data_IF_073516806074
#
_entry.id   IF_073516806074
#
_cell.length_a   1.000
_cell.length_b   1.000
_cell.length_c   1.000
_cell.angle_alpha   90.00
_cell.angle_beta   90.00
_cell.angle_gamma   90.00
#
_symmetry.space_group_name_H-M   'P 1'
#
loop_
_entity.id
_entity.type
_entity.pdbx_description
1 polymer ?
#
# COMPACT_ATOMS: atom_id res chain seq x y z
N UNK A 1 -18.79 6.68 -36.07
CA UNK A 1 -17.95 7.05 -35.21
C UNK A 1 -18.34 6.19 -33.95
N UNK A 2 -16.81 6.05 -33.41
CA UNK A 2 -16.78 5.48 -32.02
C UNK A 2 -17.19 6.20 -30.91
N UNK A 3 -17.60 5.61 -29.79
CA UNK A 3 -18.35 7.39 -28.46
C UNK A 3 -17.14 6.02 -27.27
N UNK A 4 -15.84 6.60 -27.15
CA UNK A 4 -14.78 6.56 -26.20
C UNK A 4 -14.99 7.03 -25.03
N UNK A 5 -15.24 6.30 -23.84
CA UNK A 5 -15.48 6.60 -22.62
C UNK A 5 -14.25 6.92 -22.03
N UNK A 6 -13.92 7.86 -21.59
CA UNK A 6 -12.59 8.46 -20.08
C UNK A 6 -12.93 8.68 -19.61
N UNK A 7 -12.52 8.18 -17.95
CA UNK A 7 -12.67 8.18 -16.84
C UNK A 7 -12.41 9.80 -16.19
N UNK A 8 -13.09 10.08 -15.74
CA UNK A 8 -13.02 11.92 -15.60
C UNK A 8 -13.80 12.15 -13.98
N UNK A 9 -12.90 12.03 -12.72
CA UNK A 9 -13.13 11.95 -11.29
C UNK A 9 -14.17 10.78 -11.03
N UNK A 10 -15.14 11.08 -10.62
CA UNK A 10 -16.17 9.70 -10.41
C UNK A 10 -17.22 9.16 -11.27
N UNK A 11 -16.71 9.76 -12.57
CA UNK A 11 -17.47 9.38 -13.78
C UNK A 11 -16.68 9.14 -14.76
N UNK A 12 -17.23 9.42 -16.15
CA UNK A 12 -17.01 8.97 -17.68
C UNK A 12 -17.08 10.59 -18.35
N UNK A 13 -15.92 11.26 -19.28
CA UNK A 13 -16.92 12.05 -20.01
C UNK A 13 -16.49 10.94 -21.51
N UNK A 14 -17.46 11.15 -23.17
CA UNK A 14 -17.24 11.10 -23.87
C UNK A 14 -17.05 11.47 -25.07
N UNK A 15 -16.24 10.95 -25.89
CA UNK A 15 -15.48 11.62 -26.80
C UNK A 15 -16.04 10.73 -28.16
N UNK A 16 -16.04 11.51 -29.03
CA UNK A 16 -16.56 10.81 -30.60
C UNK A 16 -15.54 11.02 -31.33
N UNK A 17 -15.31 9.57 -31.63
CA UNK A 17 -13.99 10.02 -32.71
C UNK A 17 -14.83 8.97 -33.82
N UNK A 18 -14.14 9.81 -35.22
CA UNK A 18 -14.52 9.13 -36.35
C UNK A 18 -13.35 7.70 -36.07
N UNK A 19 -14.05 6.86 -36.38
CA UNK A 19 -13.52 5.38 -37.19
C UNK A 19 -12.60 4.96 -37.51
N UNK A 20 -12.54 5.74 -38.61
CA UNK A 20 -10.57 6.20 -39.70
C UNK A 20 -10.05 6.35 -39.00
N UNK A 21 -10.09 7.32 -37.34
CA UNK A 21 -9.28 7.34 -37.02
C UNK A 21 -8.78 6.96 -35.31
N UNK A 22 -9.40 5.74 -35.27
CA UNK A 22 -9.29 4.77 -34.04
C UNK A 22 -8.75 4.02 -34.61
N UNK A 23 -7.64 3.85 -34.02
CA UNK A 23 -6.67 2.34 -34.36
C UNK A 23 -7.10 1.29 -33.65
N UNK A 24 -7.86 1.99 -32.00
CA UNK A 24 -8.36 1.13 -30.75
C UNK A 24 -7.77 1.59 -29.68
N UNK A 25 -8.91 0.63 -28.86
CA UNK A 25 -8.50 1.59 -27.24
C UNK A 25 -7.83 0.41 -26.47
N UNK A 26 -6.81 1.06 -26.09
CA UNK A 26 -5.77 0.31 -24.98
C UNK A 26 -6.71 -0.21 -23.75
N UNK A 27 -6.76 -1.58 -23.50
CA UNK A 27 -7.86 -2.01 -22.23
C UNK A 27 -6.27 -2.52 -21.31
N UNK A 28 -6.40 -2.61 -19.81
CA UNK A 28 -5.30 -2.81 -19.24
C UNK A 28 -5.47 -4.59 -19.00
N UNK A 29 -4.76 -5.68 -19.44
CA UNK A 29 -5.29 -6.93 -18.71
C UNK A 29 -5.51 -6.98 -17.48
N UNK A 30 -5.28 -6.03 -16.22
CA UNK A 30 -5.52 -6.59 -14.92
C UNK A 30 -6.48 -6.24 -14.99
N UNK A 31 -7.72 -5.80 -15.63
CA UNK A 31 -8.68 -6.00 -15.06
C UNK A 31 -10.09 -6.92 -16.03
N UNK A 32 -9.17 -8.10 -16.35
CA UNK A 32 -9.36 -9.46 -16.79
C UNK A 32 -8.46 -10.45 -15.44
N UNK A 33 -7.92 -10.09 -14.57
CA UNK A 33 -7.09 -10.37 -13.87
C UNK A 33 -8.37 -10.97 -12.61
N UNK A 34 -7.98 -12.50 -12.29
CA UNK A 34 -9.11 -12.80 -11.32
C UNK A 34 -8.39 -13.60 -9.91
N UNK A 35 -7.72 -13.19 -8.74
CA UNK A 35 -6.87 -13.35 -7.84
C UNK A 35 -7.74 -14.91 -7.61
N UNK A 36 -6.70 -15.64 -7.19
CA UNK A 36 -7.13 -17.09 -6.78
C UNK A 36 -7.41 -17.65 -5.40
N UNK A 37 -7.30 -16.11 -4.57
CA UNK A 37 -7.90 -16.10 -2.73
C UNK A 37 -8.01 -14.36 -3.15
N UNK A 38 -8.88 -14.55 -1.49
CA UNK A 38 -9.19 -13.41 -0.98
C UNK A 38 -7.65 -12.43 -0.36
N UNK A 39 -7.86 -11.03 -0.89
CA UNK A 39 -6.40 -10.24 0.07
C UNK A 39 -5.32 -10.54 0.92
N UNK A 40 -6.61 -10.94 2.26
CA UNK A 40 -5.61 -11.14 3.28
C UNK A 40 -4.71 -12.64 3.11
N UNK A 41 -5.37 -13.40 2.41
CA UNK A 41 -4.90 -14.90 1.57
C UNK A 41 -3.78 -15.10 1.03
N UNK A 42 -4.03 -13.80 -0.04
CA UNK A 42 -2.92 -13.42 -0.70
C UNK A 42 -1.51 -12.88 -0.07
N UNK A 43 -1.94 -11.79 0.65
CA UNK A 43 -0.68 -11.49 1.68
C UNK A 43 -0.41 -12.48 2.46
N UNK A 44 -0.82 -13.30 3.09
CA UNK A 44 -0.22 -14.54 4.12
C UNK A 44 0.45 -15.24 3.01
N UNK A 45 -0.17 -15.95 1.93
CA UNK A 45 0.72 -16.67 1.05
C UNK A 45 2.27 -15.79 0.46
N UNK A 46 2.39 -14.85 0.06
CA UNK A 46 3.43 -14.15 -0.01
C UNK A 46 4.21 -14.20 1.17
N UNK A 47 4.29 -13.29 2.26
CA UNK A 47 5.22 -13.84 3.38
C UNK A 47 5.51 -15.34 3.76
N UNK A 48 4.51 -16.22 3.51
CA UNK A 48 5.46 -17.78 3.72
C UNK A 48 5.87 -17.91 2.29
N UNK A 49 6.04 -17.11 1.62
CA UNK A 49 6.47 -17.73 0.26
C UNK A 49 7.07 -16.72 -0.14
N UNK A 50 8.79 -16.23 0.18
CA UNK A 50 9.44 -14.93 -0.24
C UNK A 50 10.06 -15.47 -0.91
N UNK A 51 10.27 -14.38 -1.93
CA UNK A 51 11.08 -14.69 -3.23
C UNK A 51 12.32 -13.90 -2.82
N UNK A 52 13.73 -14.68 -2.55
CA UNK A 52 14.77 -14.87 -3.11
C UNK A 52 15.44 -14.32 -1.32
N UNK A 53 14.44 -14.20 -0.39
CA UNK A 53 14.98 -13.80 0.80
C UNK A 53 14.39 -14.86 1.59
N UNK A 54 14.70 -15.04 3.17
CA UNK A 54 14.05 -15.40 4.80
C UNK A 54 12.89 -15.39 4.53
N UNK A 55 11.90 -15.68 4.78
CA UNK A 55 11.11 -15.26 5.69
C UNK A 55 10.79 -14.02 6.62
N UNK A 56 9.78 -13.19 6.85
CA UNK A 56 10.10 -12.12 7.81
C UNK A 56 9.94 -11.98 9.20
N UNK A 57 9.39 -13.10 9.52
CA UNK A 57 9.93 -13.97 11.27
C UNK A 57 11.06 -14.05 11.19
N UNK A 58 11.98 -15.22 10.31
CA UNK A 58 12.96 -15.60 10.28
C UNK A 58 14.54 -14.00 10.50
N UNK A 59 13.72 -12.90 9.79
CA UNK A 59 14.80 -11.93 9.35
C UNK A 59 14.55 -11.16 11.01
N UNK A 60 13.49 -11.29 11.43
CA UNK A 60 13.45 -10.28 13.08
C UNK A 60 13.65 -10.53 13.69
N UNK A 61 14.57 -11.90 14.35
CA UNK A 61 14.76 -12.62 15.24
C UNK A 61 16.06 -11.57 15.84
N UNK A 62 16.14 -11.21 16.41
CA UNK A 62 17.39 -10.90 17.50
C UNK A 62 17.62 -9.03 17.14
N UNK A 63 16.25 -8.70 16.08
CA UNK A 63 16.31 -7.28 15.96
C UNK A 63 15.70 -6.34 17.02
N UNK A 64 16.24 -5.56 17.57
CA UNK A 64 15.56 -5.01 18.87
C UNK A 64 15.11 -3.71 18.17
N UNK A 65 14.99 -3.01 16.85
CA UNK A 65 14.27 -2.10 16.42
C UNK A 65 14.16 -2.48 14.78
N UNK A 66 12.82 -1.88 14.36
CA UNK A 66 12.12 -2.55 13.04
C UNK A 66 11.73 -0.87 12.92
N UNK A 67 12.30 -0.68 11.00
CA UNK A 67 11.38 0.36 10.78
C UNK A 67 10.86 -0.12 9.33
N UNK A 68 9.39 0.25 9.08
CA UNK A 68 8.61 -0.22 8.44
C UNK A 68 8.41 0.84 7.32
N UNK A 69 9.11 1.17 6.34
CA UNK A 69 8.80 2.12 5.53
C UNK A 69 7.38 2.19 4.45
N UNK A 70 6.11 2.99 4.79
CA UNK A 70 4.99 3.04 4.37
C UNK A 70 5.37 4.30 3.42
N UNK A 71 4.17 4.04 2.33
CA UNK A 71 3.85 5.27 1.27
C UNK A 71 2.39 6.28 2.27
N UNK A 72 2.65 7.50 1.70
CA UNK A 72 1.86 8.46 2.94
C UNK A 72 0.36 8.04 2.10
N UNK A 73 -0.61 9.39 2.20
CA UNK A 73 -2.29 9.09 1.96
C UNK A 73 -2.16 8.91 0.37
N UNK A 74 -1.49 9.52 -0.43
CA UNK A 74 -1.79 9.72 -2.09
C UNK A 74 -1.24 8.87 -2.36
N UNK A 75 -0.80 7.41 -2.35
CA UNK A 75 -0.75 6.41 -2.80
C UNK A 75 -2.10 5.60 -2.43
N UNK A 76 -2.52 4.66 -3.18
CA UNK A 76 -3.60 3.56 -2.92
C UNK A 76 -2.62 1.99 -2.50
N UNK A 77 -1.93 2.12 -1.57
CA UNK A 77 -1.66 0.85 -1.21
C UNK A 77 -2.25 0.10 -0.55
N UNK A 78 -2.67 -0.89 -0.20
CA UNK A 78 -3.77 -1.47 0.82
C UNK A 78 -3.41 -1.59 2.12
N UNK A 79 -2.88 -0.93 2.88
CA UNK A 79 -2.14 -0.78 3.58
C UNK A 79 -2.67 -1.36 5.09
N UNK A 80 -4.20 -1.07 5.00
CA UNK A 80 -4.85 -1.67 6.11
C UNK A 80 -5.18 -3.37 6.03
N UNK A 81 -4.91 -3.92 4.97
CA UNK A 81 -5.15 -5.63 5.18
C UNK A 81 -3.26 -5.62 5.11
N UNK A 82 -2.43 -5.38 4.49
CA UNK A 82 -1.37 -5.95 4.82
C UNK A 82 -0.63 -5.61 6.42
N UNK A 83 -0.61 -4.10 6.51
CA UNK A 83 -0.07 -3.97 7.75
C UNK A 83 -0.15 -4.77 8.80
N UNK A 84 -1.66 -5.54 9.10
CA UNK A 84 -1.87 -6.06 10.39
C UNK A 84 -1.43 -7.39 10.35
N UNK A 85 -1.27 -8.01 9.10
CA UNK A 85 -0.40 -9.04 8.60
C UNK A 85 0.97 -9.43 9.00
N UNK A 86 1.84 -8.25 8.50
CA UNK A 86 2.83 -7.79 8.58
C UNK A 86 3.43 -7.68 10.06
N UNK A 87 2.94 -7.22 10.99
CA UNK A 87 2.99 -7.52 12.20
C UNK A 87 2.82 -8.46 12.97
N UNK A 88 1.82 -9.33 13.07
CA UNK A 88 1.96 -10.31 13.46
C UNK A 88 2.59 -11.44 12.15
N UNK A 89 3.26 -11.32 11.53
CA UNK A 89 4.33 -11.99 10.78
C UNK A 89 5.48 -11.88 11.97
N UNK A 90 5.83 -10.74 12.68
CA UNK A 90 7.11 -10.10 12.69
C UNK A 90 6.90 -9.96 14.04
N UNK A 91 5.81 -10.37 14.54
CA UNK A 91 5.49 -10.31 16.21
C UNK A 91 5.60 -11.86 16.45
N UNK A 92 5.53 -12.73 15.37
CA UNK A 92 5.58 -14.25 15.77
C UNK A 92 6.87 -14.55 15.73
N UNK A 93 7.75 -13.82 15.22
CA UNK A 93 9.45 -13.91 15.23
C UNK A 93 10.17 -13.30 16.16
N UNK A 94 9.48 -12.43 16.59
CA UNK A 94 10.22 -11.48 17.78
C UNK A 94 9.13 -10.47 18.38
N UNK A 95 8.33 -11.05 19.35
CA UNK A 95 7.09 -10.31 20.24
C UNK A 95 7.59 -8.83 20.65
N UNK A 96 8.94 -8.82 20.99
CA UNK A 96 9.58 -7.58 21.89
C UNK A 96 10.01 -6.18 20.79
N UNK A 97 10.17 -7.12 19.90
CA UNK A 97 10.85 -5.94 18.59
C UNK A 97 10.23 -4.10 18.64
N UNK A 98 10.69 -3.47 19.08
CA UNK A 98 10.11 -1.59 18.65
C UNK A 98 9.93 -1.67 17.91
N UNK A 99 8.57 -1.31 17.53
CA UNK A 99 8.75 -1.42 15.42
C UNK A 99 7.95 -0.14 15.34
N UNK A 100 8.67 1.16 14.44
CA UNK A 100 8.36 2.28 13.66
C UNK A 100 7.58 2.24 12.38
N UNK A 101 6.62 2.92 12.18
CA UNK A 101 5.99 2.74 11.01
C UNK A 101 6.87 4.22 10.47
N UNK A 102 7.60 4.78 9.34
CA UNK A 102 7.99 5.46 8.64
C UNK A 102 7.21 5.78 7.63
N UNK A 103 6.40 7.08 7.74
CA UNK A 103 5.58 7.90 6.28
C UNK A 103 6.25 8.42 5.58
N UNK A 104 6.59 7.42 4.31
CA UNK A 104 7.45 8.77 3.27
C UNK A 104 6.38 9.18 2.71
N UNK A 105 6.66 10.75 3.23
CA UNK A 105 5.74 12.25 1.96
C UNK A 105 6.14 12.48 1.33
N UNK A 106 7.70 12.16 0.98
CA UNK A 106 8.72 12.93 -0.34
C UNK A 106 8.29 14.35 0.13
N UNK A 107 7.72 15.50 -1.19
CA UNK A 107 7.51 16.79 -1.22
C UNK A 107 5.88 16.82 -0.88
N UNK A 108 5.09 15.86 -0.21
CA UNK A 108 3.72 16.09 0.06
C UNK A 108 3.78 16.67 1.48
N UNK A 109 2.00 17.31 1.52
CA UNK A 109 2.58 17.77 3.35
C UNK A 109 2.08 16.88 3.95
N UNK A 110 2.51 16.80 5.37
CA UNK A 110 2.47 15.99 6.23
C UNK A 110 0.91 14.87 6.62
N UNK A 111 1.28 13.79 6.35
CA UNK A 111 -0.20 12.76 6.64
C UNK A 111 -1.11 12.83 8.39
N UNK A 112 -2.13 13.16 8.17
CA UNK A 112 -3.05 13.88 9.32
C UNK A 112 -3.22 12.18 9.85
N UNK A 113 -3.45 11.94 11.38
CA UNK A 113 -3.92 11.14 12.10
C UNK A 113 -5.21 10.48 11.22
N UNK A 114 -6.26 10.96 10.70
CA UNK A 114 -7.35 10.25 10.26
C UNK A 114 -7.24 10.09 8.75
N UNK A 115 -6.28 10.50 7.77
CA UNK A 115 -5.84 9.84 6.64
C UNK A 115 -4.38 8.43 7.38
N UNK A 116 -3.97 8.77 8.56
CA UNK A 116 -3.25 7.39 9.11
C UNK A 116 -4.23 6.12 9.13
N UNK A 117 -5.33 6.46 10.31
CA UNK A 117 -6.58 5.96 10.16
C UNK A 117 -7.01 5.47 8.98
N UNK A 118 -7.60 5.83 8.34
CA UNK A 118 -7.78 5.80 6.94
C UNK A 118 -7.22 4.64 6.12
N UNK A 119 -5.60 4.98 6.11
CA UNK A 119 -4.99 4.14 5.27
C UNK A 119 -4.69 2.54 6.58
N UNK A 120 -4.07 2.78 7.77
CA UNK A 120 -3.57 2.00 8.15
C UNK A 120 -4.85 1.33 9.37
N UNK A 121 -6.06 1.77 9.58
CA UNK A 121 -6.72 1.32 10.58
C UNK A 121 -6.29 1.85 11.90
N UNK A 122 -7.35 2.00 12.74
CA UNK A 122 -7.28 2.28 13.96
C UNK A 122 -6.42 1.60 14.75
N UNK A 123 -6.97 -0.04 14.85
CA UNK A 123 -5.70 -0.71 16.05
C UNK A 123 -4.09 -0.19 15.60
N UNK A 124 -3.67 -0.59 14.25
CA UNK A 124 -2.45 0.05 14.19
C UNK A 124 -1.82 1.13 14.46
N UNK A 125 -2.98 2.54 14.15
CA UNK A 125 -2.59 3.63 14.48
C UNK A 125 -2.34 3.79 16.17
N UNK A 126 -3.22 2.97 16.92
CA UNK A 126 -3.56 3.14 18.19
C UNK A 126 -2.05 2.33 18.78
N UNK A 127 -1.82 1.06 18.31
CA UNK A 127 -0.89 0.24 19.25
C UNK A 127 0.61 0.55 19.04
N UNK A 128 1.23 1.21 17.90
CA UNK A 128 2.52 1.34 16.73
C UNK A 128 2.79 2.30 16.67
N UNK A 129 4.05 2.63 16.79
CA UNK A 129 4.56 4.31 16.38
C UNK A 129 4.54 4.46 15.13
N UNK A 130 4.20 5.73 15.16
CA UNK A 130 4.38 6.10 13.50
C UNK A 130 4.62 7.81 13.59
N UNK A 131 6.07 7.93 12.86
CA UNK A 131 6.68 8.75 12.73
C UNK A 131 6.51 9.25 10.92
N UNK A 132 5.90 10.51 10.81
CA UNK A 132 5.55 11.24 9.61
C UNK A 132 6.68 11.81 9.10
N UNK A 133 7.01 11.49 8.26
CA UNK A 133 8.44 12.50 7.51
C UNK A 133 8.17 13.78 6.94
N UNK A 134 8.90 15.08 7.08
CA UNK A 134 8.47 16.23 6.95
C UNK A 134 9.63 16.68 5.98
N UNK A 135 9.73 16.96 4.83
CA UNK A 135 10.99 17.11 3.90
C UNK A 135 11.05 18.50 4.06
N UNK A 136 10.05 19.40 4.54
CA UNK A 136 10.40 21.11 4.79
C UNK A 136 11.32 20.82 6.21
N UNK A 137 11.56 19.97 7.17
CA UNK A 137 11.96 19.90 8.52
C UNK A 137 13.47 19.62 8.01
N UNK A 138 14.42 19.94 8.06
CA UNK A 138 15.68 19.16 7.56
C UNK A 138 16.47 18.60 9.20
N UNK A 139 15.77 18.20 9.90
CA UNK A 139 15.79 17.59 11.14
C UNK A 139 15.22 16.33 11.42
N UNK A 140 14.15 16.18 10.68
CA UNK A 140 13.02 15.63 10.69
C UNK A 140 13.37 14.00 10.15
#
# INVERSE_FOLDING_TARGET
>A
MAVVKIPYSKGFIEAQIDDARLVGVLESKAHHYKPEAGEQELVKKALENPIGSPRLRDLVKGKNKIVIIASDHTRPVPSKIMAPIMLEEIRSGNPEADITFLIATGFHRPTTKEELIGKFGEKVVAEEKIVVHNAFEPES
#
